data_IF_048844085149
#
_entry.id   IF_048844085149
#
_cell.length_a   1.000
_cell.length_b   1.000
_cell.length_c   1.000
_cell.angle_alpha   90.00
_cell.angle_beta   90.00
_cell.angle_gamma   90.00
#
_symmetry.space_group_name_H-M   'P 1'
#
loop_
_entity.id
_entity.type
_entity.pdbx_description
1 polymer ?
#
# COMPACT_ATOMS: atom_id res chain seq x y z
N UNK A 1 -36.44 -32.58 3.94
CA UNK A 1 -37.03 -33.30 2.79
C UNK A 1 -37.82 -32.48 2.24
N UNK A 2 -37.74 -32.01 0.71
CA UNK A 2 -38.72 -31.22 -0.01
C UNK A 2 -38.17 -29.77 0.38
N UNK A 3 -38.83 -28.69 -1.18
CA UNK A 3 -37.21 -28.60 -1.92
C UNK A 3 -37.15 -27.13 -1.96
N UNK A 4 -36.36 -27.27 -3.13
CA UNK A 4 -35.70 -25.67 -3.73
C UNK A 4 -36.98 -25.45 -4.85
N UNK A 5 -36.90 -24.41 -5.24
CA UNK A 5 -37.49 -23.77 -6.46
C UNK A 5 -36.25 -22.25 -7.03
N UNK A 6 -35.88 -22.51 -7.98
CA UNK A 6 -35.23 -21.39 -8.38
C UNK A 6 -36.26 -20.47 -9.66
N UNK A 7 -35.83 -18.94 -9.34
CA UNK A 7 -36.37 -18.11 -10.28
C UNK A 7 -35.42 -17.81 -11.61
N UNK A 8 -35.57 -17.96 -12.64
CA UNK A 8 -34.68 -16.98 -13.88
C UNK A 8 -35.36 -15.82 -14.06
N UNK A 9 -34.91 -14.72 -13.82
CA UNK A 9 -35.55 -13.63 -14.17
C UNK A 9 -34.41 -13.26 -15.44
N UNK A 10 -35.36 -12.95 -16.85
CA UNK A 10 -34.75 -12.41 -17.84
C UNK A 10 -34.72 -10.93 -17.57
N UNK A 11 -33.67 -10.41 -17.99
CA UNK A 11 -33.78 -8.87 -18.09
C UNK A 11 -33.55 -8.23 -19.20
N UNK A 12 -34.49 -7.85 -20.30
CA UNK A 12 -34.34 -7.02 -21.37
C UNK A 12 -33.05 -5.80 -21.52
N UNK A 13 -32.07 -6.33 -22.56
CA UNK A 13 -31.35 -4.89 -23.15
C UNK A 13 -31.96 -4.12 -23.48
N UNK A 14 -31.50 -2.67 -22.91
CA UNK A 14 -32.16 -1.37 -23.53
C UNK A 14 -30.59 -0.88 -23.93
N UNK A 15 -30.21 -0.14 -24.96
CA UNK A 15 -29.30 0.06 -25.41
C UNK A 15 -29.27 1.72 -25.44
N UNK A 16 -28.16 2.11 -24.48
CA UNK A 16 -28.06 3.29 -23.95
C UNK A 16 -26.99 4.33 -25.43
N UNK A 17 -27.72 5.15 -25.54
CA UNK A 17 -26.73 6.27 -26.61
C UNK A 17 -25.87 6.78 -25.69
N UNK A 18 -24.91 7.16 -26.36
CA UNK A 18 -23.07 7.90 -25.89
C UNK A 18 -24.04 8.85 -25.21
N UNK A 19 -23.57 9.33 -23.96
CA UNK A 19 -23.50 10.47 -23.00
C UNK A 19 -22.56 11.64 -23.39
N UNK A 20 -23.11 12.66 -23.90
CA UNK A 20 -22.45 13.75 -23.79
C UNK A 20 -22.08 14.67 -22.88
N UNK A 21 -21.26 15.11 -22.52
CA UNK A 21 -20.89 15.84 -20.95
C UNK A 21 -20.87 17.73 -21.38
N UNK A 22 -22.33 18.11 -21.09
CA UNK A 22 -22.57 19.73 -21.01
C UNK A 22 -21.97 20.27 -19.80
N UNK A 23 -21.69 20.90 -19.42
CA UNK A 23 -21.34 21.97 -18.04
C UNK A 23 -22.62 22.67 -17.75
N UNK A 24 -23.52 23.10 -16.86
CA UNK A 24 -24.83 23.82 -17.10
C UNK A 24 -24.34 24.40 -15.70
N UNK A 25 -24.94 26.08 -15.54
CA UNK A 25 -24.64 26.42 -13.93
C UNK A 25 -25.74 27.05 -14.27
N UNK A 26 -27.14 26.53 -13.60
CA UNK A 26 -28.06 26.57 -13.34
C UNK A 26 -28.81 27.41 -12.13
N UNK A 27 -28.37 27.64 -11.10
CA UNK A 27 -28.38 28.02 -10.45
C UNK A 27 -27.79 29.82 -10.04
N UNK A 28 -26.30 30.09 -11.26
CA UNK A 28 -26.20 31.20 -11.75
C UNK A 28 -25.03 31.45 -10.66
N UNK A 29 -24.48 30.66 -10.23
CA UNK A 29 -23.31 30.81 -9.15
C UNK A 29 -21.85 30.77 -9.61
N UNK A 30 -21.62 30.71 -10.71
CA UNK A 30 -20.79 30.72 -11.57
C UNK A 30 -19.78 29.56 -11.37
N UNK A 31 -20.69 28.48 -10.49
CA UNK A 31 -19.92 27.05 -10.71
C UNK A 31 -21.08 26.24 -10.76
N UNK A 32 -20.20 24.84 -11.81
CA UNK A 32 -20.98 24.26 -12.65
C UNK A 32 -21.28 23.15 -11.70
N UNK A 33 -23.32 23.03 -11.78
CA UNK A 33 -23.80 22.17 -10.87
C UNK A 33 -23.59 20.47 -11.35
N UNK A 34 -23.89 19.59 -10.45
CA UNK A 34 -23.67 18.19 -10.60
C UNK A 34 -24.73 18.23 -11.23
N UNK A 35 -24.85 17.71 -12.84
CA UNK A 35 -26.07 17.40 -13.66
C UNK A 35 -25.89 15.75 -14.02
N UNK A 36 -27.11 14.85 -14.07
CA UNK A 36 -26.89 13.78 -15.23
C UNK A 36 -28.04 13.91 -15.87
N UNK A 37 -28.38 13.05 -17.04
CA UNK A 37 -29.36 13.45 -18.48
C UNK A 37 -30.01 12.04 -18.57
N UNK A 38 -30.92 11.74 -18.24
CA UNK A 38 -31.44 10.85 -18.85
C UNK A 38 -33.19 11.10 -19.87
N UNK A 39 -32.51 10.84 -20.76
CA UNK A 39 -33.45 11.46 -22.31
C UNK A 39 -33.33 12.96 -21.81
N UNK A 40 -34.47 13.35 -21.94
CA UNK A 40 -35.10 14.97 -22.14
C UNK A 40 -34.96 15.50 -20.77
N UNK A 41 -34.68 14.46 -19.37
CA UNK A 41 -34.85 14.99 -18.29
C UNK A 41 -33.48 15.26 -17.55
N UNK A 42 -33.14 16.44 -16.92
CA UNK A 42 -31.76 16.79 -16.60
C UNK A 42 -31.92 16.89 -15.08
N UNK A 43 -31.54 16.50 -14.23
CA UNK A 43 -31.55 16.34 -12.84
C UNK A 43 -30.19 16.77 -12.14
N UNK A 44 -30.17 18.06 -11.69
CA UNK A 44 -29.11 18.63 -11.35
C UNK A 44 -29.00 18.93 -9.39
N UNK A 45 -28.04 19.05 -8.85
CA UNK A 45 -28.07 19.35 -7.46
C UNK A 45 -27.63 20.88 -7.15
N UNK A 46 -28.69 21.74 -7.11
CA UNK A 46 -28.38 22.99 -7.11
C UNK A 46 -27.69 23.65 -5.76
N UNK A 47 -27.66 22.53 -4.78
CA UNK A 47 -27.06 23.28 -3.33
C UNK A 47 -26.76 21.82 -2.41
N UNK A 48 -25.26 22.35 -2.16
CA UNK A 48 -25.00 20.80 -1.43
C UNK A 48 -24.92 21.03 -0.19
N UNK A 49 -25.97 21.59 0.31
CA UNK A 49 -26.57 22.16 1.76
C UNK A 49 -28.06 21.36 1.73
N UNK A 50 -28.80 21.08 1.03
CA UNK A 50 -30.15 20.67 0.99
C UNK A 50 -30.31 19.11 0.29
N UNK A 51 -29.35 18.66 -0.34
CA UNK A 51 -29.62 17.19 -0.97
C UNK A 51 -30.74 16.97 -1.80
N UNK A 52 -30.88 18.31 -2.01
CA UNK A 52 -32.74 18.22 -2.85
C UNK A 52 -31.93 18.11 -4.81
N UNK A 53 -32.45 17.07 -5.26
CA UNK A 53 -32.03 17.11 -6.83
C UNK A 53 -33.30 17.62 -7.39
N UNK A 54 -33.24 19.27 -8.06
CA UNK A 54 -33.88 19.56 -9.04
C UNK A 54 -33.76 19.27 -10.43
N UNK A 55 -35.13 18.48 -11.08
CA UNK A 55 -35.28 18.07 -12.07
C UNK A 55 -36.36 18.96 -13.19
N UNK A 56 -35.33 19.14 -14.58
CA UNK A 56 -35.85 19.76 -15.47
C UNK A 56 -36.10 19.49 -16.78
N UNK A 57 -36.91 19.84 -17.60
CA UNK A 57 -36.74 18.76 -18.68
C UNK A 57 -36.23 19.76 -20.08
N UNK A 58 -35.00 19.42 -20.73
CA UNK A 58 -34.51 20.62 -21.58
C UNK A 58 -35.20 20.71 -22.59
N UNK A 59 -35.60 22.23 -22.94
CA UNK A 59 -36.32 22.28 -23.76
C UNK A 59 -35.44 23.05 -24.82
N UNK A 60 -35.44 22.61 -25.53
CA UNK A 60 -34.28 22.81 -26.62
C UNK A 60 -34.33 24.03 -26.76
N UNK A 61 -33.01 24.82 -26.41
CA UNK A 61 -32.40 26.32 -27.23
C UNK A 61 -30.94 26.42 -27.50
N UNK A 62 -30.89 26.22 -28.70
CA UNK A 62 -29.38 26.32 -29.14
C UNK A 62 -28.56 27.70 -29.00
N UNK A 63 -27.73 27.52 -28.38
CA UNK A 63 -26.43 28.26 -28.18
C UNK A 63 -25.25 27.79 -27.81
N UNK A 64 -24.19 27.21 -28.68
CA UNK A 64 -22.99 26.63 -29.11
C UNK A 64 -21.92 27.68 -28.96
N UNK A 65 -21.18 28.42 -28.18
CA UNK A 65 -19.70 28.65 -28.39
C UNK A 65 -18.56 28.12 -27.92
N UNK A 66 -18.01 28.11 -29.44
CA UNK A 66 -17.04 27.33 -29.67
C UNK A 66 -15.25 28.14 -29.32
N UNK A 67 -14.57 27.60 -28.70
CA UNK A 67 -13.06 28.02 -29.22
C UNK A 67 -12.31 27.12 -29.30
N UNK A 68 -11.45 27.16 -29.62
CA UNK A 68 -9.88 26.45 -30.88
C UNK A 68 -8.79 26.27 -30.06
N UNK A 69 -8.46 25.37 -30.99
CA UNK A 69 -7.08 24.24 -31.16
C UNK A 69 -5.77 24.51 -30.77
N UNK A 70 -5.11 24.00 -29.64
CA UNK A 70 -3.96 23.49 -29.38
C UNK A 70 -2.93 22.87 -31.20
N UNK A 71 -1.77 24.06 -30.09
CA UNK A 71 -0.64 23.79 -31.43
C UNK A 71 0.26 22.45 -30.87
N UNK A 72 0.66 21.61 -31.84
CA UNK A 72 1.93 20.77 -31.51
C UNK A 72 3.44 21.28 -31.34
N UNK A 73 4.01 20.84 -31.12
CA UNK A 73 5.63 21.29 -31.44
C UNK A 73 6.50 19.07 -31.18
N UNK A 74 6.83 19.36 -32.20
CA UNK A 74 7.80 18.02 -32.43
C UNK A 74 8.84 18.07 -31.79
N UNK A 75 9.11 16.64 -31.36
CA UNK A 75 10.30 16.20 -30.47
C UNK A 75 11.38 15.55 -31.84
N UNK A 76 12.97 15.53 -31.96
CA UNK A 76 13.58 15.53 -32.70
C UNK A 76 14.61 14.28 -31.69
N UNK A 77 14.55 13.10 -32.30
CA UNK A 77 15.39 11.94 -32.15
C UNK A 77 16.82 12.06 -32.08
N UNK A 78 17.93 11.89 -31.16
CA UNK A 78 19.26 11.14 -31.60
C UNK A 78 19.89 10.18 -30.32
N UNK A 79 19.68 9.26 -30.76
CA UNK A 79 20.51 7.65 -30.52
C UNK A 79 21.74 7.79 -29.98
N UNK A 80 22.27 7.56 -29.36
CA UNK A 80 23.46 7.06 -28.99
C UNK A 80 24.08 6.42 -28.22
N UNK A 81 24.35 4.87 -27.95
CA UNK A 81 24.59 3.65 -27.32
C UNK A 81 26.18 4.25 -26.66
N UNK A 82 26.40 3.65 -25.86
CA UNK A 82 27.44 3.37 -24.91
C UNK A 82 27.53 2.68 -23.91
N UNK A 83 27.69 1.43 -23.66
CA UNK A 83 28.07 0.41 -22.36
C UNK A 83 29.05 1.14 -21.65
N UNK A 84 28.88 1.84 -20.08
CA UNK A 84 29.63 1.76 -19.21
C UNK A 84 29.48 0.60 -18.33
N UNK A 85 30.46 -0.42 -17.86
CA UNK A 85 30.39 -1.04 -16.62
C UNK A 85 30.86 -0.57 -15.58
N UNK A 86 30.28 0.17 -14.81
CA UNK A 86 30.46 0.82 -13.23
C UNK A 86 30.74 -0.07 -12.48
N UNK A 87 31.63 -0.74 -12.45
CA UNK A 87 32.24 -1.70 -10.67
C UNK A 87 32.04 -0.84 -10.40
N UNK A 88 31.10 -0.59 -8.95
CA UNK A 88 30.90 0.10 -7.84
C UNK A 88 31.73 -0.84 -6.48
N UNK A 89 32.43 -0.56 -6.44
CA UNK A 89 33.56 -0.85 -5.34
C UNK A 89 32.51 -0.68 -4.21
N UNK A 90 32.35 -1.69 -3.48
CA UNK A 90 31.30 -1.56 -2.55
C UNK A 90 32.05 -0.87 -0.73
N UNK A 91 31.86 0.35 -0.82
CA UNK A 91 32.13 1.72 0.24
C UNK A 91 31.70 0.99 1.37
N UNK A 92 32.81 -0.31 2.39
CA UNK A 92 32.14 -0.32 3.68
C UNK A 92 32.40 0.72 4.55
N UNK A 93 31.52 1.59 4.46
CA UNK A 93 31.33 2.66 5.22
C UNK A 93 31.17 2.21 7.23
N UNK A 94 32.62 2.17 7.04
CA UNK A 94 32.62 1.71 9.22
C UNK A 94 32.30 2.64 9.78
N UNK A 95 30.97 2.90 9.65
CA UNK A 95 30.09 3.28 10.98
C UNK A 95 30.68 2.87 11.95
N UNK A 96 31.27 4.00 13.20
CA UNK A 96 31.60 3.36 14.79
C UNK A 96 30.52 2.95 15.46
N UNK A 97 30.47 1.43 15.17
CA UNK A 97 29.44 0.91 16.04
C UNK A 97 29.05 1.36 17.42
N UNK A 98 27.82 2.10 17.64
CA UNK A 98 27.55 2.10 18.76
C UNK A 98 26.79 0.68 19.66
N UNK A 99 27.19 0.33 20.63
CA UNK A 99 26.87 -0.98 21.12
C UNK A 99 25.50 -0.70 21.64
N UNK A 100 24.22 -0.35 20.38
CA UNK A 100 22.94 -1.30 20.84
C UNK A 100 23.11 -1.85 22.06
N UNK A 101 22.20 -1.47 23.33
CA UNK A 101 21.44 -2.30 23.92
C UNK A 101 21.26 -3.74 23.47
N UNK A 102 21.30 -5.15 24.05
CA UNK A 102 21.26 -6.66 23.30
C UNK A 102 20.63 -7.40 24.23
N UNK A 103 19.12 -8.11 23.88
CA UNK A 103 18.68 -8.72 24.29
C UNK A 103 18.92 -10.47 24.03
N UNK A 104 18.20 -11.48 24.63
CA UNK A 104 18.23 -12.76 23.81
C UNK A 104 16.83 -12.78 23.34
N UNK A 105 16.19 -13.02 22.64
CA UNK A 105 14.86 -13.78 22.58
C UNK A 105 14.79 -15.16 22.82
N UNK A 106 13.78 -14.94 23.92
CA UNK A 106 13.42 -16.16 24.53
C UNK A 106 12.76 -17.19 23.13
N UNK A 107 12.69 -18.75 23.81
CA UNK A 107 11.24 -19.44 22.97
C UNK A 107 10.16 -18.97 23.35
N UNK A 108 9.50 -19.00 22.72
CA UNK A 108 8.03 -18.80 21.71
C UNK A 108 7.01 -18.97 23.78
N UNK A 109 7.17 -20.18 24.21
CA UNK A 109 6.21 -20.39 25.67
C UNK A 109 7.37 -19.57 26.93
N UNK A 110 8.56 -19.66 26.65
CA UNK A 110 9.14 -18.27 27.83
C UNK A 110 8.50 -16.76 27.31
N UNK A 111 8.56 -16.60 26.45
CA UNK A 111 8.13 -15.35 25.74
C UNK A 111 6.48 -14.76 26.23
N UNK A 112 5.76 -16.16 26.58
CA UNK A 112 4.74 -15.76 26.80
C UNK A 112 4.18 -15.73 28.46
N UNK A 113 5.32 -16.49 28.99
CA UNK A 113 5.36 -16.04 31.05
C UNK A 113 5.85 -14.95 30.83
N UNK A 114 6.75 -14.10 30.31
CA UNK A 114 7.36 -12.83 30.33
C UNK A 114 6.57 -11.92 30.10
N UNK A 115 5.49 -11.83 29.67
CA UNK A 115 4.83 -10.64 29.30
C UNK A 115 4.26 -9.84 30.85
N UNK A 116 4.54 -8.33 30.57
CA UNK A 116 4.30 -7.68 31.84
C UNK A 116 5.71 -7.47 33.01
N UNK A 117 6.50 -8.65 32.59
CA UNK A 117 8.22 -8.59 33.65
C UNK A 117 9.17 -8.22 32.82
N UNK A 118 9.23 -9.29 31.49
CA UNK A 118 10.44 -8.60 30.47
C UNK A 118 10.02 -8.11 28.90
N UNK A 119 8.83 -7.95 28.97
CA UNK A 119 8.20 -7.35 27.88
C UNK A 119 6.59 -6.79 28.41
N UNK A 120 6.35 -5.74 27.50
CA UNK A 120 4.98 -5.46 27.78
C UNK A 120 4.49 -4.39 26.34
N UNK A 121 3.44 -4.43 25.91
CA UNK A 121 3.11 -3.60 25.59
C UNK A 121 1.82 -2.53 25.77
N UNK A 122 1.92 -1.13 25.40
CA UNK A 122 1.22 -0.44 25.96
C UNK A 122 0.87 0.41 24.66
N UNK A 123 -0.40 1.06 24.74
CA UNK A 123 -1.64 2.30 23.46
C UNK A 123 -0.60 3.47 23.87
N UNK A 124 -0.17 3.60 22.39
CA UNK A 124 0.26 5.04 22.53
C UNK A 124 -1.04 6.50 21.88
N UNK A 125 -1.82 5.92 21.06
CA UNK A 125 -2.66 6.86 20.46
C UNK A 125 -3.14 6.40 18.96
N UNK A 126 -4.01 6.86 18.19
CA UNK A 126 -4.13 6.56 17.08
C UNK A 126 -3.39 7.51 16.55
N UNK A 127 -3.39 7.81 14.82
CA UNK A 127 -2.70 8.48 14.16
C UNK A 127 -3.44 8.98 13.61
N UNK A 128 -3.13 10.74 13.57
CA UNK A 128 -3.99 11.81 13.23
C UNK A 128 -3.09 12.45 12.21
N UNK A 129 -3.53 13.70 11.47
CA UNK A 129 -3.19 14.58 10.51
C UNK A 129 -3.65 15.80 11.18
N UNK A 130 -2.14 16.71 11.03
CA UNK A 130 -2.09 18.36 11.60
C UNK A 130 -3.41 19.53 11.13
N UNK A 131 -3.06 19.19 9.83
CA UNK A 131 -3.46 20.31 8.48
C UNK A 131 -5.45 19.53 8.23
N UNK A 132 -5.49 18.04 7.94
CA UNK A 132 -7.08 18.02 7.64
C UNK A 132 -7.38 17.23 8.91
N UNK A 133 -8.51 17.88 9.82
CA UNK A 133 -9.24 16.53 11.49
C UNK A 133 -9.80 16.17 10.69
N UNK A 134 -9.63 14.44 11.32
CA UNK A 134 -10.79 13.75 11.08
C UNK A 134 -10.49 13.01 9.67
N UNK A 135 -9.23 12.50 9.56
CA UNK A 135 -9.22 11.54 8.71
C UNK A 135 -9.60 9.97 8.73
N UNK A 136 -9.59 9.39 8.01
CA UNK A 136 -9.81 8.20 8.19
C UNK A 136 -9.07 7.44 7.38
N UNK A 137 -8.10 6.76 8.01
CA UNK A 137 -6.85 5.55 7.47
C UNK A 137 -6.77 4.06 7.14
N UNK A 138 -6.38 3.65 6.10
CA UNK A 138 -5.88 1.99 5.84
C UNK A 138 -4.44 2.05 5.42
N UNK A 139 -4.13 0.75 6.25
CA UNK A 139 -2.85 0.03 6.06
C UNK A 139 -1.60 0.36 6.56
N UNK A 140 -1.70 2.02 7.17
CA UNK A 140 -0.51 3.09 7.48
C UNK A 140 0.95 2.51 7.60
N UNK A 141 1.85 2.26 6.46
CA UNK A 141 2.50 1.95 6.40
C UNK A 141 3.83 2.97 6.60
N UNK A 142 5.07 2.88 6.87
CA UNK A 142 6.49 3.40 7.22
C UNK A 142 7.05 3.03 6.66
N UNK A 143 7.81 4.08 5.71
CA UNK A 143 8.74 4.63 4.87
C UNK A 143 9.46 5.48 4.97
N UNK A 144 11.34 5.04 4.92
CA UNK A 144 12.57 6.10 5.52
C UNK A 144 13.78 6.14 4.00
N UNK A 145 13.81 7.53 3.37
CA UNK A 145 14.30 7.68 2.50
C UNK A 145 15.24 8.96 2.66
N UNK A 146 16.67 8.67 2.96
CA UNK A 146 17.48 9.78 3.04
C UNK A 146 17.58 10.55 4.97
N UNK A 147 17.18 9.69 5.47
CA UNK A 147 17.01 9.74 6.74
C UNK A 147 15.86 10.64 7.38
N UNK A 148 14.81 10.65 6.00
CA UNK A 148 13.39 11.49 6.28
C UNK A 148 12.31 10.31 6.71
N UNK A 149 11.59 10.30 7.19
CA UNK A 149 10.41 9.20 7.37
C UNK A 149 8.96 9.63 6.61
N UNK A 150 8.53 9.08 6.10
CA UNK A 150 6.61 9.42 5.43
C UNK A 150 6.13 8.09 5.40
N UNK A 151 4.76 8.25 5.41
CA UNK A 151 3.84 7.57 5.68
C UNK A 151 3.32 7.05 4.27
N UNK A 152 2.20 5.89 3.91
CA UNK A 152 1.67 5.22 2.74
C UNK A 152 0.77 4.74 3.41
N UNK A 153 -0.36 4.95 2.76
CA UNK A 153 -1.49 4.49 2.96
C UNK A 153 -2.15 3.11 2.10
N UNK A 154 -3.15 2.43 2.02
CA UNK A 154 -3.90 2.27 1.63
C UNK A 154 -4.95 3.58 0.96
N UNK A 155 -6.03 3.29 1.29
CA UNK A 155 -7.65 4.25 1.46
C UNK A 155 -7.45 5.67 2.28
N UNK A 156 -7.83 6.85 1.92
CA UNK A 156 -7.87 7.47 2.36
C UNK A 156 -8.81 8.35 2.60
N UNK A 157 -9.68 8.48 3.61
CA UNK A 157 -10.84 9.70 3.27
C UNK A 157 -11.18 10.29 4.87
N UNK A 158 -12.13 11.23 4.84
CA UNK A 158 -12.15 11.72 5.94
C UNK A 158 -13.58 10.69 6.79
N UNK A 159 -13.35 10.71 8.11
CA UNK A 159 -13.76 10.06 9.34
C UNK A 159 -16.11 10.30 8.95
N UNK A 160 -15.88 11.29 8.52
CA UNK A 160 -17.17 11.92 8.20
C UNK A 160 -17.67 11.87 6.83
N UNK A 161 -17.02 11.06 6.14
CA UNK A 161 -17.69 11.22 4.52
C UNK A 161 -16.70 11.61 3.61
N UNK A 162 -17.45 11.86 1.99
CA UNK A 162 -15.78 12.11 1.09
C UNK A 162 -15.72 13.67 0.89
N UNK A 163 -16.28 14.29 1.74
CA UNK A 163 -16.10 15.75 2.03
C UNK A 163 -14.73 16.40 1.77
N UNK A 164 -13.63 15.81 2.11
CA UNK A 164 -12.26 16.03 1.60
C UNK A 164 -11.81 14.94 0.53
N UNK A 165 -12.64 14.46 -0.46
CA UNK A 165 -12.30 13.24 -1.07
C UNK A 165 -11.81 11.32 -0.96
N UNK A 166 -11.83 10.96 -1.79
CA UNK A 166 -10.67 9.86 -1.65
C UNK A 166 -9.62 9.73 -2.34
N UNK A 167 -8.54 9.14 -1.33
CA UNK A 167 -7.40 8.41 -2.23
C UNK A 167 -6.88 7.19 -1.93
N UNK A 168 -6.40 6.26 -3.21
CA UNK A 168 -6.48 4.92 -2.89
C UNK A 168 -4.30 4.86 -3.30
N UNK A 169 -3.88 4.88 -2.05
CA UNK A 169 -2.13 4.77 -2.19
C UNK A 169 -1.29 5.91 -1.93
N UNK A 170 -2.04 6.83 -1.25
CA UNK A 170 -1.25 8.28 -0.64
C UNK A 170 -0.15 8.18 -0.31
N UNK A 171 0.75 8.92 -0.01
CA UNK A 171 1.95 9.03 0.53
C UNK A 171 2.06 10.41 1.46
N UNK A 172 2.26 10.87 2.33
CA UNK A 172 2.44 11.93 3.27
C UNK A 172 3.62 11.87 4.32
N UNK A 173 4.67 13.26 4.58
CA UNK A 173 5.27 13.40 5.50
C UNK A 173 4.82 12.69 7.03
N UNK A 174 6.19 12.07 7.38
CA UNK A 174 6.02 11.66 8.65
C UNK A 174 7.26 12.84 9.54
N UNK A 175 6.48 13.13 11.23
CA UNK A 175 7.56 14.16 11.54
C UNK A 175 8.26 13.06 12.73
N UNK A 176 9.34 13.12 12.83
CA UNK A 176 10.38 12.66 12.98
C UNK A 176 10.38 12.74 15.01
N UNK A 177 9.48 13.63 15.33
CA UNK A 177 9.67 13.80 16.74
C UNK A 177 8.41 13.25 17.65
N UNK A 178 7.08 12.90 16.27
CA UNK A 178 5.85 12.22 16.68
C UNK A 178 5.36 11.17 15.90
N UNK A 179 5.44 10.13 16.61
CA UNK A 179 5.01 9.04 15.21
C UNK A 179 3.52 8.82 14.98
N UNK A 180 3.18 9.64 15.84
CA UNK A 180 1.26 9.51 15.72
C UNK A 180 0.64 10.53 14.47
N UNK A 181 1.42 11.60 14.48
CA UNK A 181 1.16 12.89 13.57
C UNK A 181 1.74 12.44 11.92
N UNK A 182 0.73 12.89 11.03
CA UNK A 182 1.17 12.93 9.85
C UNK A 182 1.09 14.33 9.21
N UNK A 183 1.89 14.46 8.57
CA UNK A 183 2.44 15.44 7.92
C UNK A 183 1.73 15.42 6.53
N UNK A 184 0.59 16.37 5.89
CA UNK A 184 -0.06 16.50 5.16
C UNK A 184 0.57 18.08 4.61
N UNK A 185 1.34 18.81 5.04
CA UNK A 185 1.51 20.12 4.32
C UNK A 185 0.24 21.24 4.16
N UNK A 186 0.30 21.54 2.85
CA UNK A 186 -0.75 22.34 2.29
C UNK A 186 -1.83 21.41 2.02
N UNK A 187 -2.10 20.07 2.28
CA UNK A 187 -3.31 19.38 1.05
C UNK A 187 -4.39 19.88 2.67
N UNK A 188 -5.33 20.38 1.72
CA UNK A 188 -6.82 20.12 2.70
C UNK A 188 -7.89 19.21 2.00
N UNK A 189 -7.96 18.69 0.61
CA UNK A 189 -8.52 17.68 0.23
C UNK A 189 -7.18 16.64 -0.69
N UNK A 190 -7.85 15.13 -0.07
CA UNK A 190 -6.66 14.24 -0.46
C UNK A 190 -7.25 13.36 -1.39
N UNK A 191 -8.19 14.15 -2.86
CA UNK A 191 -9.16 13.49 -3.64
C UNK A 191 -7.29 13.12 -5.21
N UNK A 192 -7.46 12.06 -5.21
CA UNK A 192 -6.51 11.74 -6.27
C UNK A 192 -5.08 11.85 -5.81
N UNK A 193 -4.72 12.41 -4.66
CA UNK A 193 -3.45 11.87 -4.28
C UNK A 193 -2.57 10.74 -4.27
N UNK A 194 -1.66 10.29 -5.76
CA UNK A 194 -1.52 8.97 -5.31
C UNK A 194 0.07 9.46 -5.25
N UNK A 195 0.66 8.04 -4.28
CA UNK A 195 2.54 8.33 -4.35
C UNK A 195 2.41 8.12 -5.75
N UNK A 196 2.21 6.85 -6.10
CA UNK A 196 2.65 6.30 -7.64
C UNK A 196 1.41 6.31 -8.87
N UNK A 197 1.09 6.96 -9.07
CA UNK A 197 0.09 7.47 -10.38
C UNK A 197 0.22 6.04 -11.46
N UNK A 198 -0.79 5.78 -12.24
CA UNK A 198 -1.07 4.82 -13.47
C UNK A 198 -0.09 5.41 -14.09
N UNK A 199 0.92 5.07 -15.24
CA UNK A 199 1.29 5.18 -16.24
C UNK A 199 -0.05 5.44 -17.06
N UNK A 200 0.74 6.44 -18.08
CA UNK A 200 0.06 7.05 -19.12
C UNK A 200 -0.33 5.91 -19.82
N UNK A 201 0.47 4.61 -20.13
CA UNK A 201 0.65 3.78 -20.50
C UNK A 201 -0.76 2.67 -20.47
N UNK A 202 -0.80 2.38 -19.05
CA UNK A 202 -1.74 1.76 -18.56
C UNK A 202 -3.38 1.93 -18.99
N UNK A 203 -4.64 1.38 -19.09
CA UNK A 203 -5.79 1.36 -19.69
C UNK A 203 -6.50 2.06 -18.37
N UNK A 204 -6.87 3.63 -19.10
CA UNK A 204 -7.72 3.89 -18.29
C UNK A 204 -8.96 3.45 -18.01
N UNK A 205 -9.82 3.21 -16.32
CA UNK A 205 -11.06 2.67 -15.86
C UNK A 205 -11.95 2.88 -17.03
N UNK A 206 -12.53 1.82 -16.67
CA UNK A 206 -14.36 2.12 -17.67
C UNK A 206 -15.11 1.57 -17.11
N UNK A 207 -16.49 1.97 -17.70
CA UNK A 207 -17.81 1.50 -16.98
C UNK A 207 -17.70 0.05 -16.88
N UNK A 208 -17.89 -0.93 -15.60
CA UNK A 208 -19.08 -0.29 -15.10
C UNK A 208 -17.44 -0.04 -13.74
N UNK A 209 -16.25 -0.17 -13.68
CA UNK A 209 -15.28 0.16 -12.68
C UNK A 209 -14.70 1.83 -13.48
N UNK A 210 -15.34 2.73 -12.69
CA UNK A 210 -14.50 4.10 -13.52
C UNK A 210 -13.88 4.92 -13.05
N UNK A 211 -13.19 4.05 -11.41
CA UNK A 211 -12.18 4.59 -10.46
C UNK A 211 -11.04 4.23 -10.51
N UNK A 212 -10.04 4.33 -10.58
CA UNK A 212 -8.57 4.28 -9.73
C UNK A 212 -8.42 3.55 -8.42
N UNK A 213 -8.01 2.15 -8.12
CA UNK A 213 -7.62 1.77 -7.08
C UNK A 213 -6.13 1.36 -7.18
N UNK A 214 -5.05 1.55 -5.61
CA UNK A 214 -4.11 1.67 -5.90
C UNK A 214 -3.68 0.58 -4.57
N UNK A 215 -3.25 -0.34 -4.45
CA UNK A 215 -2.77 -1.00 -3.02
C UNK A 215 -1.27 -0.82 -3.42
N UNK A 216 -0.25 0.11 -2.52
CA UNK A 216 1.03 0.31 -2.91
C UNK A 216 1.67 -0.61 -1.13
N UNK A 217 2.69 -0.81 -1.97
CA UNK A 217 3.61 -1.12 -0.66
C UNK A 217 4.58 -0.11 0.15
N UNK A 218 5.30 -0.48 1.06
CA UNK A 218 6.14 0.39 1.22
C UNK A 218 7.13 0.43 0.66
N UNK A 219 8.10 1.34 1.16
CA UNK A 219 9.47 1.91 -0.16
C UNK A 219 10.65 1.16 0.71
N UNK A 220 11.45 0.70 0.40
CA UNK A 220 12.35 0.16 0.60
C UNK A 220 13.81 1.04 -0.18
N UNK A 221 14.44 1.66 1.12
CA UNK A 221 15.43 2.58 -0.28
C UNK A 221 17.16 1.62 -0.64
N UNK A 222 17.44 2.17 -1.88
CA UNK A 222 18.26 1.21 -2.37
C UNK A 222 19.53 2.56 -2.97
N UNK A 223 19.46 3.67 -2.47
CA UNK A 223 20.04 4.33 -2.82
C UNK A 223 19.92 5.85 -1.91
N UNK A 224 20.80 6.25 -1.65
CA UNK A 224 20.23 7.81 -0.53
C UNK A 224 19.44 8.22 -1.39
N UNK A 225 18.51 8.64 -0.89
CA UNK A 225 17.10 9.31 -1.60
C UNK A 225 16.53 8.54 -2.38
N UNK A 226 16.52 7.21 -2.69
CA UNK A 226 15.80 6.64 -3.54
C UNK A 226 15.95 5.46 -3.51
N UNK A 227 14.03 5.28 -3.29
CA UNK A 227 13.87 3.88 -2.96
C UNK A 227 12.89 3.22 -4.39
N UNK A 228 12.70 2.08 -3.64
CA UNK A 228 11.59 0.96 -4.60
C UNK A 228 10.44 0.86 -3.98
N UNK A 229 9.53 0.70 -4.64
CA UNK A 229 8.18 0.36 -4.59
C UNK A 229 7.25 -0.43 -5.28
N UNK A 230 6.30 -0.95 -4.95
CA UNK A 230 5.61 -1.58 -5.98
C UNK A 230 3.87 -1.57 -5.67
N UNK A 231 3.17 -1.63 -6.64
CA UNK A 231 1.75 -1.00 -6.81
C UNK A 231 1.07 -2.29 -7.02
N UNK A 232 -0.15 -2.54 -7.11
CA UNK A 232 -1.49 -3.62 -7.18
C UNK A 232 -2.59 -2.46 -7.71
N UNK A 233 -2.74 -2.46 -8.90
CA UNK A 233 -3.54 -1.81 -9.75
C UNK A 233 -5.39 -2.28 -9.54
N UNK A 234 -5.79 -1.80 -8.95
CA UNK A 234 -7.58 -2.65 -9.43
C UNK A 234 -8.21 -1.48 -10.02
N UNK A 235 -9.58 -1.62 -10.58
CA UNK A 235 -10.59 -0.59 -10.92
C UNK A 235 -11.54 -1.09 -10.10
N UNK A 236 -12.24 0.07 -9.63
CA UNK A 236 -13.18 0.40 -9.01
C UNK A 236 -14.59 1.00 -8.77
N UNK A 237 -15.32 0.24 -8.72
CA UNK A 237 -17.23 1.19 -8.74
C UNK A 237 -16.90 2.05 -7.41
N UNK A 238 -18.27 2.12 -7.27
CA UNK A 238 -18.52 3.33 -5.84
C UNK A 238 -18.54 2.35 -4.91
N UNK A 239 -18.98 0.81 -4.98
CA UNK A 239 -19.27 -0.12 -3.84
C UNK A 239 -17.12 -0.53 -3.32
N UNK A 240 -16.50 0.33 -3.88
CA UNK A 240 -14.88 -0.15 -3.69
C UNK A 240 -14.78 -1.38 -4.43
N UNK A 241 -15.16 -2.04 -5.03
CA UNK A 241 -15.21 -3.46 -5.69
C UNK A 241 -14.86 -3.50 -7.43
N UNK A 242 -13.26 -3.88 -7.53
CA UNK A 242 -13.57 -4.28 -9.37
C UNK A 242 -12.30 -5.15 -9.54
N UNK A 243 -11.89 -4.98 -10.75
CA UNK A 243 -11.02 -6.31 -11.30
C UNK A 243 -9.64 -5.74 -10.74
N UNK A 244 -8.89 -6.85 -10.63
CA UNK A 244 -7.54 -6.67 -10.93
C UNK A 244 -6.93 -6.32 -11.86
N UNK A 245 -5.67 -5.43 -12.10
CA UNK A 245 -5.41 -4.97 -13.59
C UNK A 245 -3.68 -6.04 -13.48
N UNK A 246 -3.05 -5.17 -12.19
CA UNK A 246 -1.57 -6.09 -12.49
C UNK A 246 -0.72 -5.34 -11.51
N UNK A 247 0.48 -5.64 -11.58
CA UNK A 247 1.73 -5.20 -11.00
C UNK A 247 2.60 -4.50 -11.48
N UNK A 248 2.99 -3.36 -10.59
CA UNK A 248 3.94 -2.26 -11.37
C UNK A 248 4.62 -1.77 -10.01
N UNK A 249 5.90 -1.69 -10.61
CA UNK A 249 7.25 -0.99 -9.98
C UNK A 249 7.79 0.28 -10.33
N UNK A 250 7.52 0.99 -8.95
CA UNK A 250 8.14 2.59 -9.06
C UNK A 250 9.34 3.06 -8.44
N UNK A 251 9.85 3.66 -8.91
CA UNK A 251 10.87 4.60 -7.94
C UNK A 251 10.55 6.00 -7.26
N UNK A 252 10.68 5.68 -5.82
CA UNK A 252 10.08 6.72 -4.93
C UNK A 252 11.49 7.45 -4.35
N UNK A 253 11.28 8.95 -4.21
CA UNK A 253 12.02 9.89 -4.31
C UNK A 253 11.25 11.26 -3.00
N UNK A 254 11.79 11.86 -2.97
CA UNK A 254 11.28 12.94 -1.33
C UNK A 254 10.95 14.15 -2.44
N UNK A 255 9.58 14.47 -2.90
CA UNK A 255 9.11 16.28 -3.37
C UNK A 255 9.08 17.07 -2.62
N UNK A 256 9.01 18.56 -2.53
CA UNK A 256 8.55 19.46 -1.55
C UNK A 256 8.16 19.68 -0.32
N UNK A 257 6.73 18.87 -1.26
CA UNK A 257 5.50 18.84 -0.34
C UNK A 257 5.16 17.33 0.43
N UNK A 258 5.37 16.73 -0.89
CA UNK A 258 5.03 15.08 -0.12
C UNK A 258 6.08 14.01 -1.09
N UNK A 259 6.04 12.83 -0.47
CA UNK A 259 6.77 11.85 -1.17
C UNK A 259 6.57 11.58 -2.58
N UNK A 260 7.86 11.11 -3.52
CA UNK A 260 6.42 11.38 -5.36
C UNK A 260 7.19 9.78 -5.76
N UNK A 261 6.56 8.94 -6.39
CA UNK A 261 6.47 7.78 -6.76
C UNK A 261 6.51 7.35 -8.19
N UNK A 262 7.26 7.44 -9.28
CA UNK A 262 8.04 7.37 -10.47
C UNK A 262 7.86 6.27 -10.74
N UNK A 263 6.32 5.58 -11.50
CA UNK A 263 6.60 3.83 -12.63
C UNK A 263 7.24 4.09 -13.34
N UNK A 264 8.18 2.76 -13.05
CA UNK A 264 9.39 2.43 -14.06
C UNK A 264 9.11 2.11 -15.69
N UNK A 265 7.62 1.95 -15.96
CA UNK A 265 6.88 1.84 -17.21
C UNK A 265 5.46 1.63 -16.69
N UNK A 266 4.58 0.99 -17.59
CA UNK A 266 3.20 0.38 -17.30
C UNK A 266 3.20 -0.95 -16.13
N UNK A 267 2.07 -1.29 -16.52
CA UNK A 267 2.21 -2.65 -15.60
C UNK A 267 3.05 -4.10 -16.05
N UNK A 268 3.88 -4.13 -15.50
CA UNK A 268 5.33 -5.76 -15.21
C UNK A 268 4.48 -6.80 -15.38
N UNK A 269 3.37 -6.96 -14.74
CA UNK A 269 2.65 -8.52 -14.49
C UNK A 269 1.44 -7.99 -14.73
N UNK A 270 0.21 -9.06 -15.31
CA UNK A 270 -1.15 -9.07 -15.15
C UNK A 270 -1.84 -9.49 -14.29
N UNK A 271 -3.38 -9.30 -14.29
CA UNK A 271 -3.86 -9.67 -12.97
C UNK A 271 -3.82 -11.23 -12.69
N UNK A 272 -3.44 -12.45 -13.41
CA UNK A 272 -3.52 -13.48 -12.97
C UNK A 272 -1.93 -13.78 -12.22
N UNK A 273 -1.16 -12.87 -11.77
CA UNK A 273 0.09 -12.73 -11.49
C UNK A 273 -0.31 -12.22 -9.77
N UNK A 274 0.97 -13.20 -9.27
CA UNK A 274 1.47 -12.37 -7.77
C UNK A 274 1.24 -11.30 -7.06
N UNK A 275 0.46 -10.43 -6.36
CA UNK A 275 0.68 -9.07 -6.15
C UNK A 275 1.75 -8.79 -5.12
N UNK A 276 3.33 -9.03 -5.60
CA UNK A 276 4.24 -8.59 -5.53
C UNK A 276 4.59 -7.84 -4.23
N UNK A 277 4.98 -7.44 -2.97
CA UNK A 277 5.78 -6.61 -1.88
C UNK A 277 4.43 -5.98 -1.35
N UNK A 278 3.21 -6.25 -1.66
CA UNK A 278 2.02 -5.79 -1.01
C UNK A 278 2.00 -5.85 0.63
N UNK A 279 2.50 -6.69 0.73
CA UNK A 279 2.50 -6.58 2.45
C UNK A 279 3.64 -5.62 2.84
N UNK A 280 4.76 -5.91 2.12
CA UNK A 280 5.66 -5.55 3.01
C UNK A 280 7.39 -5.73 1.52
N UNK A 281 8.28 -4.85 1.49
CA UNK A 281 9.67 -4.70 0.70
C UNK A 281 10.11 -4.35 2.01
N UNK A 282 11.79 -5.18 1.73
CA UNK A 282 12.78 -4.47 2.61
C UNK A 282 14.37 -4.25 1.54
N UNK A 283 15.11 -3.82 1.82
CA UNK A 283 16.44 -3.91 1.44
C UNK A 283 17.54 -4.86 2.44
N UNK A 284 17.91 -5.37 2.21
CA UNK A 284 18.58 -6.71 3.40
C UNK A 284 19.78 -7.39 2.71
N UNK A 285 20.99 -7.71 3.60
CA UNK A 285 21.91 -8.96 2.61
C UNK A 285 22.35 -8.22 1.19
N UNK A 286 22.00 -6.95 0.14
CA UNK A 286 22.30 -6.88 -1.12
C UNK A 286 21.10 -6.82 -1.76
N UNK A 287 19.98 -7.30 -1.32
CA UNK A 287 18.63 -7.76 -2.23
C UNK A 287 17.72 -6.63 -1.76
N UNK A 288 17.24 -6.60 -2.80
CA UNK A 288 15.43 -5.88 -2.21
C UNK A 288 14.43 -7.31 -2.31
N UNK A 289 13.56 -7.83 -0.90
CA UNK A 289 13.17 -8.76 -0.56
C UNK A 289 11.89 -8.04 -0.55
N UNK A 290 10.80 -8.90 -1.00
CA UNK A 290 9.39 -8.33 -1.71
C UNK A 290 8.48 -9.77 -0.77
N UNK A 291 7.56 -8.91 0.13
CA UNK A 291 6.54 -10.32 1.24
C UNK A 291 5.04 -9.68 0.46
N UNK A 292 4.53 -10.84 0.33
CA UNK A 292 3.02 -11.10 -0.15
C UNK A 292 2.08 -12.16 0.54
N UNK A 293 1.43 -11.70 1.16
CA UNK A 293 0.09 -12.79 1.16
C UNK A 293 -0.15 -13.99 0.07
N UNK A 294 -0.39 -15.02 0.56
CA UNK A 294 -0.90 -15.75 -0.18
C UNK A 294 -2.40 -16.16 0.16
N UNK A 295 -3.50 -16.21 -0.37
CA UNK A 295 -5.06 -16.51 -0.16
C UNK A 295 -4.84 -17.64 0.64
N UNK A 296 -5.70 -18.02 1.55
CA UNK A 296 -6.08 -19.28 2.60
C UNK A 296 -4.95 -19.25 3.71
N UNK A 297 -3.84 -18.95 3.49
CA UNK A 297 -2.23 -18.67 4.49
C UNK A 297 -0.99 -19.24 3.65
N UNK A 298 -0.40 -18.25 4.57
CA UNK A 298 1.28 -18.19 4.09
C UNK A 298 1.72 -16.91 3.74
N UNK A 299 3.19 -16.91 3.48
CA UNK A 299 3.82 -15.21 2.57
C UNK A 299 4.45 -16.24 1.91
N UNK A 300 4.21 -15.34 0.52
CA UNK A 300 5.61 -15.59 -0.66
C UNK A 300 6.20 -14.42 -0.19
N UNK A 301 8.20 -14.76 -0.37
CA UNK A 301 8.57 -14.11 -0.76
C UNK A 301 9.62 -14.30 -2.29
N UNK A 302 9.67 -13.18 -2.03
CA UNK A 302 10.86 -12.70 -3.71
C UNK A 302 12.12 -11.89 -3.42
N UNK A 303 13.05 -11.46 -4.27
CA UNK A 303 14.03 -11.19 -4.56
C UNK A 303 14.49 -10.78 -5.84
N UNK A 304 15.07 -9.50 -5.45
CA UNK A 304 15.99 -9.41 -6.74
C UNK A 304 17.62 -8.53 -6.36
N UNK A 305 18.28 -8.79 -6.73
CA UNK A 305 19.93 -7.60 -6.17
C UNK A 305 19.67 -6.44 -6.19
N UNK A 306 19.86 -5.63 -5.42
CA UNK A 306 20.04 -4.29 -5.28
C UNK A 306 20.01 -3.37 -6.64
N UNK A 307 20.93 -3.37 -7.46
CA UNK A 307 21.47 -2.99 -8.83
C UNK A 307 19.93 -3.24 -9.70
N UNK A 308 19.68 -4.86 -9.78
CA UNK A 308 18.61 -5.05 -10.55
C UNK A 308 17.39 -4.75 -10.21
N UNK A 309 17.13 -4.39 -9.02
CA UNK A 309 15.80 -4.27 -8.35
C UNK A 309 14.75 -3.49 -9.21
N UNK A 310 15.07 -2.74 -10.18
CA UNK A 310 14.11 -1.93 -11.08
C UNK A 310 13.58 -3.46 -12.13
N UNK A 311 14.03 -4.19 -12.67
CA UNK A 311 14.28 -5.03 -13.61
C UNK A 311 12.78 -6.35 -13.01
N UNK A 312 12.00 -6.50 -13.51
CA UNK A 312 11.06 -7.20 -13.31
C UNK A 312 11.40 -8.83 -13.40
N UNK A 313 12.07 -8.96 -14.40
CA UNK A 313 12.69 -10.15 -14.80
C UNK A 313 13.90 -10.62 -14.05
N UNK A 314 14.68 -10.05 -13.14
CA UNK A 314 15.63 -10.12 -12.68
C UNK A 314 14.62 -10.49 -10.62
N UNK A 315 13.60 -10.88 -10.37
CA UNK A 315 13.07 -11.07 -9.39
C UNK A 315 12.95 -12.39 -9.94
N UNK A 316 13.81 -13.59 -8.31
CA UNK A 316 13.35 -14.82 -8.28
C UNK A 316 12.37 -15.23 -7.04
N UNK A 317 11.90 -15.87 -6.66
CA UNK A 317 10.98 -16.08 -5.71
C UNK A 317 11.43 -18.05 -4.90
N UNK A 318 11.02 -17.88 -3.89
CA UNK A 318 11.69 -19.00 -3.01
C UNK A 318 10.24 -19.66 -2.88
N UNK A 319 10.72 -21.12 -3.33
CA UNK A 319 9.59 -22.08 -3.52
C UNK A 319 9.37 -23.02 -1.92
N UNK A 320 8.38 -23.70 -1.47
CA UNK A 320 8.39 -24.37 -0.70
C UNK A 320 9.43 -25.77 -0.31
N UNK A 321 10.10 -26.18 -1.36
CA UNK A 321 11.39 -26.69 -1.02
C UNK A 321 12.79 -26.15 -1.25
N UNK A 322 12.44 -24.72 -0.76
CA UNK A 322 13.53 -24.03 -0.42
C UNK A 322 14.62 -23.51 -1.59
N UNK A 323 14.45 -23.76 -3.16
CA UNK A 323 15.15 -23.08 -4.32
C UNK A 323 14.29 -21.96 -4.72
N UNK A 324 15.23 -21.13 -5.14
CA UNK A 324 14.72 -20.01 -5.55
C UNK A 324 14.80 -20.43 -7.24
N UNK A 325 13.38 -19.48 -7.95
CA UNK A 325 13.09 -19.60 -9.07
C UNK A 325 12.83 -18.40 -9.39
N UNK A 326 13.77 -17.97 -10.72
CA UNK A 326 13.63 -16.17 -11.56
C UNK A 326 12.01 -16.55 -12.12
N UNK A 327 11.60 -14.86 -12.27
CA UNK A 327 10.28 -14.97 -12.27
C UNK A 327 9.37 -14.70 -11.78
N UNK A 328 8.31 -14.07 -11.76
CA UNK A 328 7.10 -13.68 -11.39
C UNK A 328 5.81 -15.07 -11.38
N UNK A 329 5.81 -15.06 -10.51
CA UNK A 329 5.05 -16.95 -10.55
C UNK A 329 3.47 -15.95 -10.57
N UNK A 330 2.59 -17.03 -11.22
CA UNK A 330 0.99 -16.82 -11.23
C UNK A 330 0.68 -17.19 -10.14
N UNK A 331 -0.60 -16.25 -9.77
CA UNK A 331 -1.33 -16.49 -8.25
C UNK A 331 -1.37 -17.72 -7.72
N UNK A 332 -2.20 -18.49 -8.81
CA UNK A 332 -2.54 -19.97 -8.63
C UNK A 332 -0.91 -21.04 -8.57
N UNK A 333 0.12 -20.55 -8.85
CA UNK A 333 1.48 -21.37 -8.75
C UNK A 333 1.90 -20.81 -7.44
N UNK A 334 1.84 -19.55 -7.16
CA UNK A 334 2.43 -19.05 -5.67
C UNK A 334 1.77 -19.61 -4.27
N UNK A 335 0.19 -20.13 -5.00
CA UNK A 335 -0.81 -20.68 -3.89
C UNK A 335 -0.06 -22.06 -3.23
N UNK A 336 0.41 -22.73 -4.17
CA UNK A 336 0.54 -23.81 -4.00
C UNK A 336 2.29 -24.53 -3.81
N UNK A 337 3.05 -23.66 -4.47
CA UNK A 337 4.72 -24.34 -4.56
C UNK A 337 5.67 -22.79 -3.80
N UNK A 338 4.71 -22.03 -3.42
CA UNK A 338 5.99 -20.79 -2.93
C UNK A 338 5.53 -20.25 -1.42
N UNK A 339 6.39 -19.61 -0.72
CA UNK A 339 6.30 -19.37 0.61
C UNK A 339 7.60 -19.44 1.58
N UNK A 340 7.14 -18.84 2.82
CA UNK A 340 8.47 -18.60 3.50
C UNK A 340 9.03 -20.05 4.37
N UNK A 341 9.92 -20.45 4.67
CA UNK A 341 10.13 -21.58 5.31
C UNK A 341 9.78 -21.32 6.85
N UNK A 342 9.05 -22.46 7.52
CA UNK A 342 9.01 -22.14 8.79
C UNK A 342 9.95 -23.50 9.60
N UNK A 343 10.13 -23.44 10.89
CA UNK A 343 10.95 -24.99 11.56
C UNK A 343 10.23 -26.22 11.44
N UNK A 344 10.54 -27.24 11.03
CA UNK A 344 10.37 -28.70 10.83
C UNK A 344 10.35 -28.78 8.94
N UNK A 345 9.33 -29.88 8.36
CA UNK A 345 9.86 -30.65 7.40
C UNK A 345 8.76 -29.54 6.40
N UNK A 346 9.19 -28.24 6.37
CA UNK A 346 8.40 -27.47 5.22
C UNK A 346 7.44 -26.85 5.68
N UNK A 347 7.13 -26.40 7.11
CA UNK A 347 6.40 -25.74 7.97
C UNK A 347 5.76 -24.29 7.33
N UNK A 348 5.47 -24.08 6.49
CA UNK A 348 4.25 -22.45 6.57
C UNK A 348 3.92 -22.52 7.54
N UNK A 349 4.55 -20.85 7.58
CA UNK A 349 4.27 -19.80 8.43
C UNK A 349 2.68 -19.40 8.60
N UNK A 350 2.44 -20.08 9.27
CA UNK A 350 0.53 -20.40 9.08
C UNK A 350 -0.30 -19.27 8.84
N UNK A 351 0.20 -17.86 8.86
CA UNK A 351 -1.06 -16.55 9.44
C UNK A 351 -0.69 -15.21 8.46
N UNK A 352 -0.73 -15.23 7.82
CA UNK A 352 -1.59 -13.33 7.30
C UNK A 352 -2.82 -13.48 7.02
N UNK A 353 -3.84 -12.79 7.57
CA UNK A 353 -4.92 -12.12 6.71
C UNK A 353 -5.14 -11.47 6.32
N UNK A 354 -4.16 -11.11 5.10
CA UNK A 354 -4.02 -9.86 4.16
C UNK A 354 -2.87 -8.84 4.75
N UNK A 355 -2.38 -8.97 5.53
CA UNK A 355 -1.34 -7.64 5.58
C UNK A 355 -0.54 -8.14 6.82
N UNK A 356 1.04 -7.62 6.93
CA UNK A 356 2.00 -7.58 7.95
C UNK A 356 3.23 -6.43 7.25
N UNK A 357 4.70 -6.64 8.52
CA UNK A 357 5.71 -6.47 8.18
C UNK A 357 6.48 -7.10 8.47
N UNK A 358 7.99 -6.85 8.17
CA UNK A 358 9.35 -7.37 8.44
C UNK A 358 10.35 -6.13 8.22
N UNK A 359 11.15 -6.49 9.80
CA UNK A 359 12.26 -5.85 9.98
C UNK A 359 13.24 -7.01 10.50
N UNK A 360 14.69 -5.70 10.75
CA UNK A 360 15.16 -6.32 11.48
C UNK A 360 16.05 -5.66 12.60
N UNK A 361 15.85 -6.50 14.20
CA UNK A 361 16.47 -5.95 15.12
C UNK A 361 17.32 -5.97 15.51
N UNK A 362 18.01 -4.93 15.97
CA UNK A 362 19.29 -4.84 16.59
C UNK A 362 19.15 -5.19 17.75
N UNK A 363 18.06 -5.18 18.43
CA UNK A 363 18.25 -5.64 19.84
C UNK A 363 18.21 -7.14 19.86
N UNK A 364 17.60 -7.90 19.24
CA UNK A 364 17.68 -9.11 19.52
C UNK A 364 18.55 -10.41 18.39
N UNK A 365 19.31 -9.04 17.38
CA UNK A 365 19.43 -9.69 16.54
C UNK A 365 19.20 -10.68 15.00
N UNK A 366 17.50 -10.46 14.82
CA UNK A 366 16.56 -11.30 14.34
C UNK A 366 15.81 -10.93 13.30
N UNK A 367 15.81 -11.12 12.13
CA UNK A 367 14.51 -10.61 11.68
C UNK A 367 12.73 -10.92 12.04
N UNK A 368 12.71 -10.03 12.44
CA UNK A 368 11.08 -9.81 13.10
C UNK A 368 10.12 -9.74 12.17
N UNK A 369 9.23 -10.89 11.46
CA UNK A 369 8.07 -10.82 10.61
C UNK A 369 6.82 -10.97 11.01
N UNK A 370 6.79 -9.70 11.63
CA UNK A 370 4.95 -8.71 12.39
C UNK A 370 3.70 -9.47 11.40
N UNK A 371 2.75 -9.89 12.30
CA UNK A 371 1.16 -10.55 11.20
C UNK A 371 0.39 -10.54 12.56
N UNK A 372 -0.61 -10.91 11.82
CA UNK A 372 -2.00 -10.97 12.89
C UNK A 372 -3.08 -11.56 11.41
N UNK A 373 -3.87 -12.42 12.47
CA UNK A 373 -5.17 -12.89 11.84
C UNK A 373 -6.20 -11.49 11.65
N UNK A 374 -7.44 -11.22 10.74
CA UNK A 374 -8.44 -10.10 10.79
C UNK A 374 -8.97 -10.29 12.24
N UNK A 375 -9.21 -9.30 12.91
CA UNK A 375 -9.92 -9.01 14.41
C UNK A 375 -9.14 -10.08 15.44
N UNK A 376 -8.29 -10.63 15.23
CA UNK A 376 -7.66 -11.49 16.44
C UNK A 376 -5.54 -10.75 17.04
N UNK A 377 -5.34 -11.66 17.44
CA UNK A 377 -3.97 -11.28 18.11
C UNK A 377 -2.77 -10.67 17.11
N UNK A 378 -2.01 -9.34 17.64
CA UNK A 378 -0.81 -9.32 17.26
C UNK A 378 0.30 -10.29 17.46
N UNK A 379 1.01 -10.65 16.42
CA UNK A 379 1.84 -11.74 16.44
C UNK A 379 3.62 -11.43 16.18
N UNK A 380 4.86 -12.00 16.32
CA UNK A 380 5.36 -11.96 15.54
C UNK A 380 6.25 -13.33 15.31
N UNK A 381 7.04 -13.79 13.90
CA UNK A 381 8.06 -14.86 13.81
C UNK A 381 9.47 -13.96 14.17
N UNK A 382 10.43 -14.67 14.87
CA UNK A 382 11.82 -14.71 14.27
C UNK A 382 12.54 -15.34 13.64
N UNK A 383 13.43 -14.68 12.88
CA UNK A 383 14.59 -15.70 11.95
C UNK A 383 16.19 -15.42 11.85
N UNK A 384 16.85 -15.91 11.64
CA UNK A 384 18.06 -15.26 11.49
C UNK A 384 18.66 -15.08 10.00
N UNK A 385 17.18 -15.08 8.71
CA UNK A 385 17.42 -14.69 7.73
C UNK A 385 16.74 -14.19 7.25
N UNK A 386 16.47 -13.16 6.13
CA UNK A 386 15.24 -12.26 5.45
C UNK A 386 13.68 -13.51 5.06
N UNK A 387 14.74 -14.63 4.78
CA UNK A 387 13.21 -15.44 4.36
C UNK A 387 13.60 -16.78 5.04
N UNK A 388 14.06 -17.37 6.04
CA UNK A 388 13.77 -17.73 7.28
C UNK A 388 14.75 -19.05 7.39
N UNK A 389 14.90 -20.26 8.05
CA UNK A 389 13.39 -20.94 8.63
C UNK A 389 12.84 -19.57 10.16
N UNK A 390 11.67 -19.37 9.73
CA UNK A 390 11.05 -18.58 10.94
C UNK A 390 10.53 -19.48 12.02
N UNK A 391 11.15 -19.18 13.24
CA UNK A 391 10.28 -19.56 14.70
C UNK A 391 9.75 -18.89 15.55
N UNK A 392 8.29 -19.48 16.02
CA UNK A 392 7.20 -18.81 16.43
C UNK A 392 6.14 -19.65 16.33
N UNK A 393 4.95 -19.23 16.89
CA UNK A 393 4.75 -17.47 16.79
C UNK A 393 5.21 -16.85 18.14
N UNK A 394 5.53 -15.80 18.25
CA UNK A 394 5.45 -15.10 19.79
C UNK A 394 4.25 -13.89 19.86
N UNK A 395 3.48 -14.65 20.78
CA UNK A 395 1.95 -13.58 20.80
C UNK A 395 2.33 -12.58 21.52
N UNK A 396 1.89 -11.25 21.23
CA UNK A 396 2.01 -10.10 21.95
C UNK A 396 0.69 -9.27 22.50
N UNK A 397 -0.52 -9.34 21.37
CA UNK A 397 -1.54 -9.53 22.57
C UNK A 397 -2.70 -9.48 21.64
N UNK A 398 -3.63 -9.80 22.28
CA UNK A 398 -5.57 -9.70 21.59
C UNK A 398 -5.80 -8.31 21.20
N UNK A 399 -5.15 -7.58 19.87
CA UNK A 399 -5.79 -5.99 19.72
C UNK A 399 -6.55 -6.23 18.19
N UNK A 400 -7.61 -5.70 18.64
CA UNK A 400 -8.70 -5.45 17.59
C UNK A 400 -8.62 -4.57 15.99
N UNK A 401 -8.15 -5.09 15.01
CA UNK A 401 -7.64 -4.70 13.93
C UNK A 401 -7.16 -5.98 12.59
N UNK A 402 -6.73 -4.97 11.84
CA UNK A 402 -5.86 -5.83 10.61
C UNK A 402 -4.87 -5.04 10.42
N UNK A 403 -3.70 -4.41 9.82
CA UNK A 403 -2.85 -4.31 9.15
C UNK A 403 -1.45 -4.24 10.40
N UNK A 404 -1.18 -5.20 10.79
CA UNK A 404 0.08 -5.11 11.48
C UNK A 404 1.44 -4.71 11.00
N UNK A 405 2.31 -3.16 11.08
CA UNK A 405 2.91 -2.92 10.80
C UNK A 405 3.95 -2.25 11.72
N UNK A 406 5.03 -2.77 11.94
CA UNK A 406 5.99 -2.17 12.95
C UNK A 406 6.80 -0.62 12.02
N UNK A 407 7.29 0.05 12.50
CA UNK A 407 7.37 1.64 12.93
C UNK A 407 9.15 1.84 13.32
N UNK A 408 10.17 1.01 12.48
CA UNK A 408 11.35 1.25 13.31
C UNK A 408 11.93 2.69 13.33
N UNK A 409 11.72 3.53 12.37
CA UNK A 409 12.58 4.63 12.59
C UNK A 409 12.33 5.68 14.15
N UNK A 410 11.49 5.26 14.63
CA UNK A 410 11.07 6.15 15.73
C UNK A 410 11.10 5.16 17.18
N UNK A 411 11.89 3.82 16.66
CA UNK A 411 12.79 3.27 17.87
C UNK A 411 13.37 4.43 18.39
N UNK A 412 13.73 4.70 20.11
CA UNK A 412 14.71 5.27 20.16
C UNK A 412 16.02 4.93 19.63
N UNK A 413 16.98 5.91 19.52
CA UNK A 413 18.32 5.71 19.53
C UNK A 413 18.74 4.17 17.98
N UNK A 414 17.62 3.47 17.53
CA UNK A 414 17.67 2.54 17.02
C UNK A 414 18.36 1.46 17.44
N UNK A 415 18.01 0.96 18.44
CA UNK A 415 18.24 -0.42 19.29
C UNK A 415 17.44 -1.20 19.00
N UNK A 416 16.40 -0.82 18.80
CA UNK A 416 14.42 -1.65 18.53
C UNK A 416 14.62 -2.38 20.36
N UNK A 417 14.97 -2.05 21.45
CA UNK A 417 14.72 -2.07 22.59
C UNK A 417 13.43 -2.08 22.88
N UNK A 418 12.87 -0.64 22.11
CA UNK A 418 11.37 -0.40 22.14
C UNK A 418 11.13 -0.26 20.35
N UNK A 419 10.22 -0.87 20.39
CA UNK A 419 9.44 -0.94 19.25
C UNK A 419 7.78 -0.50 19.04
N UNK A 420 7.66 0.18 17.92
CA UNK A 420 6.60 1.07 17.50
C UNK A 420 5.67 -0.21 16.98
N UNK A 421 4.58 -0.53 16.85
CA UNK A 421 3.67 -1.10 15.72
C UNK A 421 2.16 -0.47 16.05
N UNK A 422 1.88 -1.05 14.78
CA UNK A 422 0.24 -0.28 14.39
C UNK A 422 -0.68 -1.31 14.27
N UNK A 423 -1.78 -1.20 14.26
CA UNK A 423 -3.04 -1.63 14.19
C UNK A 423 -4.19 -1.01 13.52
N UNK A 424 -4.98 -1.26 12.45
CA UNK A 424 -6.28 -0.22 12.03
C UNK A 424 -7.75 -1.23 12.18
N UNK A 425 -8.22 -0.38 12.86
CA UNK A 425 -9.76 -0.91 12.42
C UNK A 425 -10.86 0.60 12.34
N UNK A 426 -12.20 0.37 11.88
CA UNK A 426 -12.98 1.18 11.29
C UNK A 426 -12.18 2.67 10.94
N UNK A 427 -11.82 2.55 9.91
CA UNK A 427 -10.88 3.42 9.58
C UNK A 427 -9.69 4.56 10.16
N UNK A 428 -9.80 4.23 11.84
CA UNK A 428 -8.55 4.48 12.65
C UNK A 428 -7.82 3.50 13.03
N UNK A 429 -6.24 3.70 12.89
CA UNK A 429 -4.99 3.10 12.63
C UNK A 429 -4.81 3.66 14.26
N UNK A 430 -4.53 2.99 15.07
CA UNK A 430 -3.74 2.83 16.70
C UNK A 430 -2.24 2.21 16.71
N UNK A 431 -1.16 3.08 17.60
CA UNK A 431 -0.12 2.31 17.69
C UNK A 431 0.05 1.86 18.89
N UNK A 432 1.19 1.14 18.91
CA UNK A 432 1.50 0.35 20.30
C UNK A 432 2.58 0.67 20.38
N UNK A 433 3.39 0.49 21.71
CA UNK A 433 4.62 0.45 22.01
C UNK A 433 4.81 -0.79 22.35
N UNK A 434 5.77 -1.57 21.67
CA UNK A 434 6.49 -2.46 22.80
C UNK A 434 7.84 -2.17 23.41
N UNK A 435 8.31 -2.77 24.65
CA UNK A 435 9.47 -2.89 25.57
C UNK A 435 10.12 -3.70 25.94
N UNK A 436 10.88 -3.56 25.49
CA UNK A 436 12.00 -5.02 26.11
C UNK A 436 12.80 -4.87 26.92
N UNK A 437 12.94 -5.90 27.96
CA UNK A 437 13.93 -5.83 29.24
C UNK A 437 14.59 -7.20 29.64
N UNK A 438 14.81 -8.02 28.36
CA UNK A 438 15.90 -9.00 27.98
C UNK A 438 17.25 -9.16 28.54
#
# INVERSE_FOLDING_TARGET
MRPFLPFILFASSVLASPVFHKRYDLDHNEIPDWCYTNGDIVSCLLSESSYVWTTFTASTSTQAVSTPASTSVSATTSSVSASIAIKVAATSSSASASSYPTGTLPDPKTWNSDNGTKWHVSTVGPIYSSTVPSMGWDNGRTSVLSNKPFWIFGDVLSLTGLQNGLSTGPAFYGTPDNILRVDMGSTSNVENILLAPPASSDPAPEEPFPFWGLSTSNVAEVSPGVGIGFIWEIWRNTSGVGPNRGLGIYRASLGPELPVGNRTGGLVAGPDALPVGIMTVMNAEGYVYTYTNKDGSGIVVGRAAVGNAFEVDAYEFLTLKGSWVQGIPSYADAKTNYGLLGEGDGGVVPISYGQGSIMWSNYFNRYLLFTGSYGSSMMFYASQTPYGPFEGPYDIETVLGYGVNVHPFWSPDGSHQTLYVSSGWDNVINMYKLDFDY
#
